data_IF_984752024245
#
_entry.id   IF_984752024245
#
_cell.length_a   1.000
_cell.length_b   1.000
_cell.length_c   1.000
_cell.angle_alpha   90.00
_cell.angle_beta   90.00
_cell.angle_gamma   90.00
#
_symmetry.space_group_name_H-M   'P 1'
#
loop_
_entity.id
_entity.type
_entity.pdbx_description
1 polymer ?
#
# COMPACT_ATOMS: atom_id res chain seq x y z
N UNK A 1 5.10 6.02 -26.65
CA UNK A 1 5.27 4.71 -26.86
C UNK A 1 4.78 4.08 -25.48
N UNK A 2 3.94 3.07 -25.96
CA UNK A 2 2.84 2.45 -24.90
C UNK A 2 3.03 0.89 -25.36
N UNK A 3 3.41 0.23 -24.27
CA UNK A 3 3.51 -1.23 -24.08
C UNK A 3 4.77 -2.00 -24.64
N UNK A 4 5.81 -1.27 -25.52
CA UNK A 4 6.88 -1.60 -26.73
C UNK A 4 6.25 -1.30 -28.19
N UNK A 5 5.08 -0.44 -28.41
CA UNK A 5 4.48 -0.10 -29.79
C UNK A 5 4.75 1.53 -29.32
N UNK A 6 5.03 1.95 -31.20
CA UNK A 6 4.70 3.57 -31.35
C UNK A 6 3.69 3.63 -31.15
N UNK A 7 2.86 4.11 -30.74
CA UNK A 7 1.42 4.56 -30.52
C UNK A 7 1.30 5.98 -31.65
N UNK A 8 2.13 7.11 -31.73
CA UNK A 8 2.14 7.69 -33.02
C UNK A 8 3.64 8.82 -32.74
N UNK A 9 3.61 9.43 -33.74
CA UNK A 9 4.86 10.27 -33.91
C UNK A 9 4.48 11.52 -34.00
N UNK A 10 4.93 12.83 -33.14
CA UNK A 10 4.30 13.93 -34.00
C UNK A 10 5.51 14.71 -34.40
N UNK A 11 5.05 15.82 -34.91
CA UNK A 11 6.43 16.95 -35.87
C UNK A 11 6.17 17.88 -34.54
N UNK A 12 7.01 18.26 -33.86
CA UNK A 12 6.69 19.55 -32.96
C UNK A 12 6.69 20.34 -33.74
N UNK A 13 7.42 20.57 -35.31
CA UNK A 13 7.35 21.94 -36.05
C UNK A 13 6.00 21.94 -36.96
N UNK A 14 5.56 21.09 -37.06
CA UNK A 14 4.05 21.03 -38.09
C UNK A 14 2.91 21.44 -37.36
N UNK A 15 2.97 21.12 -35.87
CA UNK A 15 1.66 20.33 -35.03
C UNK A 15 1.84 21.09 -33.60
N UNK A 16 0.80 21.89 -32.80
CA UNK A 16 0.72 22.19 -31.89
C UNK A 16 0.82 20.97 -30.87
N UNK A 17 1.58 21.12 -29.99
CA UNK A 17 1.85 19.62 -29.01
C UNK A 17 1.51 20.12 -27.66
N UNK A 18 0.15 19.55 -27.65
CA UNK A 18 0.02 20.12 -26.03
C UNK A 18 0.14 18.49 -24.99
N UNK A 19 0.13 18.80 -23.57
CA UNK A 19 -0.28 17.79 -22.65
C UNK A 19 -0.82 16.61 -22.78
N UNK A 20 -2.01 17.27 -23.29
CA UNK A 20 -3.35 16.17 -23.11
C UNK A 20 -2.97 15.42 -24.33
N UNK A 21 -2.59 16.06 -25.34
CA UNK A 21 -2.50 15.01 -26.19
C UNK A 21 -1.20 14.02 -26.19
N UNK A 22 0.15 14.43 -25.85
CA UNK A 22 1.13 13.34 -24.94
C UNK A 22 0.33 12.08 -23.86
N UNK A 23 -0.46 12.37 -23.03
CA UNK A 23 -0.96 11.82 -21.84
C UNK A 23 -1.51 10.85 -22.45
N UNK A 24 -2.88 11.50 -23.91
CA UNK A 24 -3.15 10.26 -24.44
C UNK A 24 -3.08 9.33 -25.00
N UNK A 25 -1.87 9.63 -25.79
CA UNK A 25 -0.67 8.90 -26.08
C UNK A 25 0.20 7.88 -25.18
N UNK A 26 0.08 8.20 -24.55
CA UNK A 26 1.21 7.26 -23.00
C UNK A 26 0.15 6.35 -22.59
N UNK A 27 -1.45 7.18 -22.27
CA UNK A 27 -2.20 6.47 -21.15
C UNK A 27 -3.32 5.65 -22.42
N UNK A 28 -3.60 5.76 -23.37
CA UNK A 28 -4.23 5.62 -24.29
C UNK A 28 -6.35 5.52 -23.67
N UNK A 29 -6.45 6.65 -23.29
CA UNK A 29 -7.66 7.29 -22.79
C UNK A 29 -7.66 8.84 -22.49
N UNK A 30 -9.00 9.15 -22.56
CA UNK A 30 -8.75 10.33 -22.10
C UNK A 30 -8.89 10.84 -20.29
N UNK A 31 -8.08 11.40 -19.84
CA UNK A 31 -7.68 11.92 -18.40
C UNK A 31 -8.79 13.34 -18.11
N UNK A 32 -9.81 13.20 -18.22
CA UNK A 32 -10.60 14.47 -18.03
C UNK A 32 -10.43 14.65 -16.71
N UNK A 33 -10.00 13.90 -15.51
CA UNK A 33 -9.50 14.67 -14.24
C UNK A 33 -8.66 13.90 -13.99
N UNK A 34 -7.08 14.55 -14.12
CA UNK A 34 -6.12 13.99 -13.63
C UNK A 34 -6.58 13.51 -12.12
N UNK A 35 -6.96 14.37 -11.24
CA UNK A 35 -7.43 14.88 -10.23
C UNK A 35 -8.54 15.20 -9.62
N UNK A 36 -9.23 14.05 -9.42
CA UNK A 36 -10.84 13.97 -9.51
C UNK A 36 -10.99 14.74 -7.80
N UNK A 37 -11.69 16.06 -7.90
CA UNK A 37 -11.63 16.65 -6.85
C UNK A 37 -12.64 15.67 -5.44
N UNK A 38 -11.57 15.35 -4.32
CA UNK A 38 -12.28 14.42 -3.08
C UNK A 38 -12.75 15.43 -2.19
N UNK A 39 -13.90 15.07 -1.52
CA UNK A 39 -14.34 15.93 -0.57
C UNK A 39 -14.35 15.03 0.82
N UNK A 40 -13.07 15.13 1.17
CA UNK A 40 -12.84 14.28 2.52
C UNK A 40 -13.74 14.76 3.45
N UNK A 41 -14.13 14.17 4.26
CA UNK A 41 -15.12 14.15 5.54
C UNK A 41 -14.01 14.07 6.65
N UNK A 42 -12.77 14.87 7.15
CA UNK A 42 -12.15 14.32 8.13
C UNK A 42 -12.70 14.36 9.41
N UNK A 43 -12.19 13.18 10.14
CA UNK A 43 -12.56 12.97 11.35
C UNK A 43 -11.52 13.27 12.53
N UNK A 44 -11.51 12.77 13.54
CA UNK A 44 -10.78 12.43 14.68
C UNK A 44 -9.78 11.46 14.18
N UNK A 45 -8.24 11.59 15.16
CA UNK A 45 -6.96 10.82 15.26
C UNK A 45 -7.63 9.13 14.89
N UNK A 46 -7.27 8.57 14.25
CA UNK A 46 -7.54 7.04 14.24
C UNK A 46 -6.08 6.16 14.22
N UNK A 47 -5.13 6.89 13.80
CA UNK A 47 -4.01 6.00 14.15
C UNK A 47 -2.80 7.10 14.51
N UNK A 48 -2.12 6.39 14.79
CA UNK A 48 -1.06 7.48 15.71
C UNK A 48 0.31 6.15 15.59
N UNK A 49 1.43 7.27 15.87
CA UNK A 49 3.06 6.44 15.52
C UNK A 49 3.97 7.61 16.66
N UNK A 50 4.40 7.33 17.75
CA UNK A 50 4.88 7.71 18.60
C UNK A 50 6.52 7.17 18.79
N UNK A 51 7.64 8.14 18.69
CA UNK A 51 8.55 8.37 18.95
C UNK A 51 9.14 6.88 18.74
N UNK A 52 8.83 6.53 17.00
CA UNK A 52 9.15 5.38 16.45
C UNK A 52 10.69 4.73 16.14
N UNK A 53 11.43 4.38 15.95
CA UNK A 53 12.82 3.94 16.15
C UNK A 53 12.39 2.70 15.50
N UNK A 54 13.86 2.61 14.26
CA UNK A 54 14.48 1.45 13.39
C UNK A 54 15.15 1.03 13.06
N UNK A 55 16.57 0.18 13.50
CA UNK A 55 18.17 0.19 13.25
C UNK A 55 17.73 -0.62 11.64
N UNK A 56 18.33 -1.09 11.07
CA UNK A 56 19.40 -1.87 9.82
C UNK A 56 19.16 -2.97 10.36
N UNK A 57 18.66 -4.33 9.50
CA UNK A 57 18.90 -5.55 10.14
C UNK A 57 19.93 -6.24 9.55
N UNK A 58 21.17 -5.65 9.14
CA UNK A 58 22.53 -5.97 8.86
C UNK A 58 23.80 -5.22 9.59
N UNK A 59 22.97 -3.90 9.68
CA UNK A 59 23.60 -2.87 10.05
C UNK A 59 23.21 -2.42 11.19
N UNK A 60 23.57 -2.76 12.62
CA UNK A 60 22.83 -2.11 13.55
C UNK A 60 23.34 -0.52 14.69
N UNK A 61 24.54 -0.10 13.61
CA UNK A 61 24.96 1.48 14.03
C UNK A 61 24.19 2.00 12.82
N UNK A 62 23.16 1.61 11.85
CA UNK A 62 22.60 2.75 11.21
C UNK A 62 21.37 2.77 11.36
N UNK A 63 20.82 3.84 11.79
CA UNK A 63 19.04 4.04 12.00
C UNK A 63 18.56 4.50 10.52
N UNK A 64 17.63 3.55 10.14
CA UNK A 64 16.81 3.64 9.09
C UNK A 64 15.40 4.76 9.47
N UNK A 65 14.73 4.61 10.37
CA UNK A 65 13.82 5.40 11.04
C UNK A 65 14.27 5.93 12.69
N UNK A 66 14.27 7.58 12.82
CA UNK A 66 14.48 8.21 14.00
C UNK A 66 13.53 9.27 14.36
N UNK A 67 13.06 8.49 15.39
CA UNK A 67 11.74 9.48 16.09
C UNK A 67 10.48 9.87 16.04
N UNK A 68 10.29 8.51 14.66
CA UNK A 68 9.24 9.33 13.78
C UNK A 68 7.81 9.13 15.16
N UNK A 69 7.25 10.57 14.25
CA UNK A 69 5.84 10.84 14.85
C UNK A 69 4.92 11.53 13.50
N UNK A 70 3.98 10.36 13.76
CA UNK A 70 3.15 10.66 12.52
C UNK A 70 1.41 10.49 13.13
N UNK A 71 0.32 11.07 13.07
CA UNK A 71 -1.04 10.87 12.90
C UNK A 71 -1.79 10.78 11.97
N UNK A 72 -2.87 10.14 11.73
CA UNK A 72 -3.50 9.85 10.74
C UNK A 72 -5.19 10.25 10.72
N UNK A 73 -5.96 11.14 10.30
CA UNK A 73 -7.79 10.94 10.86
C UNK A 73 -8.41 10.47 9.99
N UNK A 74 -9.10 9.76 10.53
CA UNK A 74 -10.81 9.05 9.70
C UNK A 74 -11.02 10.07 8.98
N UNK A 75 -10.96 9.36 7.26
CA UNK A 75 -10.86 9.52 6.26
C UNK A 75 -9.96 10.55 5.33
N UNK A 76 -8.71 11.15 6.39
CA UNK A 76 -7.97 11.23 5.81
C UNK A 76 -6.81 10.48 4.61
N UNK A 77 -6.08 10.79 4.01
CA UNK A 77 -5.02 10.29 3.15
C UNK A 77 -3.80 11.13 3.62
N UNK A 78 -3.00 10.84 4.16
CA UNK A 78 -1.52 11.09 4.43
C UNK A 78 -0.84 10.89 4.05
N UNK A 79 0.34 11.59 3.10
CA UNK A 79 1.55 11.62 1.63
C UNK A 79 3.12 11.18 2.69
N UNK A 80 3.65 10.58 2.40
CA UNK A 80 4.91 10.49 2.91
C UNK A 80 5.80 10.76 1.60
N UNK A 81 6.62 12.00 1.49
CA UNK A 81 7.15 12.30 0.35
C UNK A 81 8.90 11.98 0.85
N UNK A 82 9.35 11.77 -0.67
CA UNK A 82 10.87 11.82 0.08
C UNK A 82 11.36 10.69 -1.37
N UNK A 83 13.03 11.49 -1.75
CA UNK A 83 13.99 10.70 -2.44
C UNK A 83 13.82 9.22 -2.12
N UNK A 84 14.12 8.62 -3.12
CA UNK A 84 14.52 7.17 -3.47
C UNK A 84 15.59 6.71 -2.27
N UNK A 85 15.26 5.85 -1.45
CA UNK A 85 16.13 5.00 -0.41
C UNK A 85 15.89 6.32 1.05
N UNK A 86 15.07 7.28 0.96
CA UNK A 86 14.56 8.23 2.10
C UNK A 86 13.75 6.97 3.54
N UNK A 87 13.60 5.71 3.10
CA UNK A 87 13.38 5.01 4.53
C UNK A 87 12.00 4.41 4.51
N UNK A 88 11.19 5.17 3.44
CA UNK A 88 9.68 5.04 3.52
C UNK A 88 9.26 3.73 3.79
N UNK A 89 9.67 2.90 3.08
CA UNK A 89 9.07 1.58 2.72
C UNK A 89 9.57 0.54 4.17
N UNK A 90 10.62 1.15 4.05
CA UNK A 90 11.34 0.55 5.57
C UNK A 90 10.28 1.03 6.96
N UNK A 91 10.26 1.83 7.12
CA UNK A 91 8.99 2.66 7.91
C UNK A 91 7.83 1.80 8.08
N UNK A 92 6.86 2.09 6.89
CA UNK A 92 5.62 0.84 6.78
C UNK A 92 5.92 -0.08 6.99
N UNK A 93 6.61 -0.85 6.69
CA UNK A 93 7.28 -2.42 7.06
C UNK A 93 7.62 -2.55 8.39
N UNK A 94 8.19 -1.46 8.88
CA UNK A 94 8.65 -1.83 10.31
C UNK A 94 7.67 -1.89 11.27
N UNK A 95 6.12 -0.70 11.25
CA UNK A 95 5.24 -0.86 11.63
C UNK A 95 4.01 -1.86 11.16
N UNK A 96 4.03 -2.49 9.81
CA UNK A 96 3.44 -3.57 9.53
C UNK A 96 4.14 -5.11 10.11
N UNK A 97 3.75 -5.23 11.28
CA UNK A 97 4.04 -6.49 11.99
C UNK A 97 5.80 -6.68 12.02
N UNK A 98 6.27 -5.81 12.21
CA UNK A 98 7.98 -5.50 12.63
C UNK A 98 8.56 -6.20 11.40
N UNK A 99 8.00 -6.12 10.23
CA UNK A 99 8.72 -6.96 8.74
C UNK A 99 10.11 -6.69 8.18
N UNK A 100 10.23 -5.35 9.17
CA UNK A 100 11.58 -4.38 8.35
C UNK A 100 12.18 -4.39 9.78
N UNK A 101 13.23 -4.65 10.17
CA UNK A 101 14.49 -3.96 11.12
C UNK A 101 14.49 -4.58 12.13
N UNK A 102 15.73 -3.58 13.07
CA UNK A 102 16.18 -4.24 14.24
C UNK A 102 15.79 -3.23 15.05
N UNK A 103 15.66 -3.68 16.52
CA UNK A 103 16.16 -2.77 18.05
C UNK A 103 14.83 -1.90 17.70
N UNK A 104 13.70 -2.17 17.27
CA UNK A 104 12.51 -1.43 16.75
C UNK A 104 11.97 -0.71 18.51
N UNK A 105 12.25 0.67 18.20
CA UNK A 105 11.30 0.97 20.02
C UNK A 105 10.07 2.25 19.54
N UNK A 106 9.63 2.45 20.27
CA UNK A 106 8.18 3.42 19.86
C UNK A 106 6.92 2.81 19.88
N UNK A 107 5.77 3.45 20.31
CA UNK A 107 4.59 2.74 20.13
C UNK A 107 3.64 3.10 18.86
N UNK A 108 2.29 2.87 18.87
CA UNK A 108 1.58 2.36 17.63
C UNK A 108 0.46 2.74 18.43
N UNK A 109 -0.77 3.98 18.25
CA UNK A 109 -1.84 3.50 19.11
C UNK A 109 -2.95 3.91 18.26
N UNK A 110 -4.63 3.01 18.08
CA UNK A 110 -5.47 3.49 17.69
C UNK A 110 -6.51 3.71 18.53
N UNK A 111 -7.02 4.93 17.87
CA UNK A 111 -8.31 5.63 18.49
C UNK A 111 -7.51 5.66 20.23
N UNK A 112 -6.56 6.27 20.35
CA UNK A 112 -5.89 6.43 21.63
C UNK A 112 -5.28 5.45 22.23
N UNK A 113 -5.62 4.11 21.99
CA UNK A 113 -5.22 3.12 22.73
C UNK A 113 -3.83 2.20 22.01
N UNK A 114 -3.03 1.99 22.60
CA UNK A 114 -1.89 1.50 22.43
C UNK A 114 -2.44 0.16 22.08
N UNK A 115 -1.74 -0.35 20.86
CA UNK A 115 -2.14 -1.67 19.99
C UNK A 115 -0.48 -2.15 19.84
N UNK A 116 -1.01 -3.67 19.98
CA UNK A 116 0.57 -4.66 19.48
C UNK A 116 0.82 -4.77 18.13
N UNK A 117 1.47 -4.47 17.88
CA UNK A 117 2.22 -4.69 15.73
C UNK A 117 3.17 -5.39 15.77
N UNK A 118 3.50 -6.11 16.98
CA UNK A 118 5.08 -6.87 16.86
C UNK A 118 5.04 -8.01 15.66
N UNK A 119 3.92 -7.88 15.51
CA UNK A 119 3.82 -9.46 14.08
C UNK A 119 2.40 -9.34 13.41
N UNK A 120 2.79 -9.61 12.04
CA UNK A 120 1.95 -9.44 10.78
C UNK A 120 0.15 -9.67 11.71
N UNK A 121 0.05 -10.80 12.06
CA UNK A 121 -1.69 -11.42 12.29
C UNK A 121 -1.88 -10.20 13.44
N UNK A 122 -0.87 -9.87 14.52
CA UNK A 122 -1.36 -8.63 15.27
C UNK A 122 -1.95 -7.63 14.72
N UNK A 123 -1.19 -7.44 13.77
CA UNK A 123 -0.99 -5.97 12.84
C UNK A 123 -2.60 -5.96 12.38
N UNK A 124 -2.84 -6.89 11.38
CA UNK A 124 -3.86 -7.57 10.82
C UNK A 124 -5.29 -7.22 11.84
N UNK A 125 -4.99 -8.72 12.56
CA UNK A 125 -5.99 -8.30 13.73
C UNK A 125 -6.57 -6.60 14.44
N UNK A 126 -5.64 -5.85 14.31
CA UNK A 126 -5.76 -4.07 14.85
C UNK A 126 -6.38 -3.53 13.65
N UNK A 127 -6.58 -4.45 12.67
CA UNK A 127 -7.29 -3.68 11.45
C UNK A 127 -6.13 -2.91 10.64
N UNK A 128 -5.10 -3.04 10.44
CA UNK A 128 -3.97 -2.88 9.85
C UNK A 128 -3.87 -3.45 8.77
N UNK A 129 -3.99 -3.13 7.30
CA UNK A 129 -3.58 -3.89 6.24
C UNK A 129 -1.61 -2.80 5.50
N UNK A 130 -1.35 -3.68 4.74
CA UNK A 130 0.18 -3.14 3.92
C UNK A 130 -0.30 -3.59 2.49
N UNK A 131 -0.36 -2.33 1.57
CA UNK A 131 -0.07 -2.70 0.09
C UNK A 131 1.56 -2.34 -0.28
N UNK A 132 2.17 -3.65 -0.77
CA UNK A 132 3.68 -3.36 -0.80
C UNK A 132 3.77 -2.49 -2.01
N UNK A 133 4.97 -1.59 -2.61
CA UNK A 133 5.47 -1.09 -3.53
C UNK A 133 5.69 -2.27 -4.55
N UNK A 134 6.45 -3.16 -4.56
CA UNK A 134 7.05 -3.90 -5.86
C UNK A 134 5.56 -5.08 -5.60
N UNK A 135 4.54 -5.44 -6.08
CA UNK A 135 3.41 -6.19 -6.04
C UNK A 135 3.77 -7.33 -6.76
N UNK A 136 4.45 -7.17 -7.48
CA UNK A 136 5.34 -8.75 -8.17
C UNK A 136 6.47 -9.51 -7.24
N UNK A 137 6.97 -8.91 -6.70
CA UNK A 137 8.15 -9.62 -5.31
C UNK A 137 7.82 -9.69 -4.05
N UNK A 138 6.66 -9.12 -3.93
CA UNK A 138 6.13 -8.77 -2.31
C UNK A 138 4.80 -9.10 -1.84
N UNK A 139 4.08 -8.78 -2.77
CA UNK A 139 2.52 -8.38 -2.77
C UNK A 139 1.67 -9.40 -3.63
N UNK A 140 2.02 -10.14 -4.77
CA UNK A 140 1.05 -11.37 -5.03
C UNK A 140 2.06 -12.58 -5.89
N UNK A 141 1.26 -13.94 -5.05
CA UNK A 141 2.06 -15.22 -5.59
C UNK A 141 1.71 -15.54 -7.05
N UNK A 142 2.58 -15.26 -8.42
CA UNK A 142 2.22 -15.07 -9.57
C UNK A 142 2.03 -16.56 -10.27
N UNK A 143 2.25 -17.46 -10.11
CA UNK A 143 2.17 -18.69 -10.53
C UNK A 143 0.36 -19.20 -10.11
N UNK A 144 0.21 -18.38 -9.10
CA UNK A 144 -1.39 -18.47 -8.27
C UNK A 144 -2.76 -18.35 -8.77
N UNK A 145 -3.59 -18.19 -9.14
CA UNK A 145 -4.98 -17.96 -9.18
C UNK A 145 -5.43 -16.82 -9.05
N UNK A 146 -6.05 -15.87 -9.47
CA UNK A 146 -6.58 -14.49 -8.92
C UNK A 146 -7.10 -14.55 -7.59
N UNK A 147 -8.05 -15.32 -7.65
CA UNK A 147 -8.91 -15.98 -6.13
C UNK A 147 -8.49 -16.43 -5.36
N UNK A 148 -6.89 -17.21 -5.12
CA UNK A 148 -6.15 -17.41 -4.44
C UNK A 148 -5.19 -16.24 -3.65
N UNK A 149 -4.98 -15.43 -4.49
CA UNK A 149 -4.10 -14.34 -4.26
C UNK A 149 -5.07 -13.02 -3.25
N UNK A 150 -6.42 -12.79 -3.63
CA UNK A 150 -7.68 -12.12 -2.79
C UNK A 150 -7.76 -12.94 -1.35
N UNK A 151 -7.98 -14.20 -1.87
CA UNK A 151 -8.09 -15.04 -0.23
C UNK A 151 -7.19 -15.15 0.69
N UNK A 152 -6.07 -15.31 0.42
CA UNK A 152 -4.28 -15.37 1.20
C UNK A 152 -4.41 -14.27 2.35
N UNK A 153 -4.97 -13.54 2.08
CA UNK A 153 -4.19 -12.28 3.14
C UNK A 153 -6.16 -12.70 4.69
N UNK A 154 -6.65 -13.28 3.93
CA UNK A 154 -7.86 -13.69 5.06
C UNK A 154 -8.31 -14.95 4.94
N UNK A 155 -7.46 -16.47 4.66
CA UNK A 155 -8.02 -17.91 4.83
C UNK A 155 -8.98 -18.65 5.24
N UNK A 156 -8.87 -17.81 6.99
CA UNK A 156 -9.73 -17.84 8.21
C UNK A 156 -11.21 -17.41 7.50
N UNK A 157 -11.79 -16.27 6.54
CA UNK A 157 -12.99 -15.75 6.20
C UNK A 157 -13.16 -17.33 4.99
N UNK A 158 -12.59 -17.26 4.65
CA UNK A 158 -12.96 -18.52 3.48
C UNK A 158 -12.81 -20.11 3.74
N UNK A 159 -12.48 -20.38 5.11
CA UNK A 159 -12.23 -21.69 5.38
C UNK A 159 -13.01 -22.47 6.39
N UNK A 160 -13.29 -23.82 6.45
CA UNK A 160 -13.71 -24.63 7.71
C UNK A 160 -13.05 -25.19 8.56
N UNK A 161 -12.83 -25.34 9.88
CA UNK A 161 -11.63 -26.21 10.05
C UNK A 161 -10.38 -26.03 9.62
N UNK A 162 -10.04 -24.93 9.03
CA UNK A 162 -8.47 -25.44 8.35
C UNK A 162 -8.78 -25.55 7.14
N UNK A 163 -9.61 -26.07 6.24
CA UNK A 163 -9.87 -26.10 5.28
C UNK A 163 -10.91 -25.45 3.91
N UNK A 164 -9.86 -25.16 3.20
CA UNK A 164 -10.88 -23.89 2.32
C UNK A 164 -11.84 -24.30 1.39
N UNK A 165 -13.11 -23.65 1.77
CA UNK A 165 -14.38 -24.21 0.94
C UNK A 165 -14.21 -23.56 -0.18
N UNK A 166 -14.05 -23.94 -1.37
CA UNK A 166 -13.41 -23.46 -2.57
C UNK A 166 -15.25 -22.43 -3.00
N UNK A 167 -16.42 -23.27 -2.79
CA UNK A 167 -17.46 -22.25 -3.10
C UNK A 167 -17.49 -20.68 -2.18
N UNK A 168 -17.49 -20.83 -1.00
CA UNK A 168 -17.39 -19.52 -0.41
C UNK A 168 -16.39 -18.75 -0.86
N UNK A 169 -15.24 -19.22 -1.02
CA UNK A 169 -14.04 -18.50 -1.68
C UNK A 169 -14.42 -17.91 -2.97
N UNK A 170 -14.82 -18.60 -3.95
CA UNK A 170 -15.34 -18.11 -5.39
C UNK A 170 -16.45 -16.41 -4.92
N UNK A 171 -17.67 -17.27 -4.20
CA UNK A 171 -18.26 -16.75 -3.99
C UNK A 171 -17.58 -14.94 -3.28
N UNK A 172 -16.49 -15.16 -2.74
CA UNK A 172 -16.00 -13.74 -1.76
C UNK A 172 -15.37 -13.13 -3.09
N UNK A 173 -14.10 -13.52 -3.58
CA UNK A 173 -13.56 -12.79 -4.82
C UNK A 173 -14.43 -12.43 -6.00
N UNK A 174 -15.42 -12.89 -6.01
CA UNK A 174 -16.46 -12.41 -6.89
C UNK A 174 -16.95 -10.94 -6.94
N UNK A 175 -17.12 -10.83 -5.56
CA UNK A 175 -17.46 -9.49 -5.05
C UNK A 175 -16.73 -8.57 -5.26
N UNK A 176 -15.27 -8.84 -4.53
CA UNK A 176 -14.29 -7.75 -4.93
C UNK A 176 -13.75 -7.64 -6.18
N UNK A 177 -14.08 -8.53 -7.07
CA UNK A 177 -14.23 -8.08 -8.89
C UNK A 177 -15.62 -7.51 -9.13
N UNK A 178 -16.59 -7.52 -8.41
CA UNK A 178 -17.82 -6.77 -9.42
C UNK A 178 -17.69 -5.06 -8.42
N UNK A 179 -17.15 -5.24 -7.43
CA UNK A 179 -17.26 -3.64 -7.07
C UNK A 179 -16.39 -2.83 -7.40
#
# INVERSE_FOLDING_TARGET
LRDGLTVETIDTHAEELTEDRIIRGMVGRDLTHRFPPRKSKIGDVIFEVRDWNVYHPIHPDRKVSSNVNLDVREGEVVGLAGLVGAGRTELASSIFGQAYGKDISGTVLKRGEEIDVSTIDKTIANGISYATEDRKAYGLILIEEIKNNISLTNLPKVSNVGVVNEPKEITVTRGYRDD
#
